data_IF_920966395960
#
_entry.id   IF_920966395960
#
_cell.length_a   1.000
_cell.length_b   1.000
_cell.length_c   1.000
_cell.angle_alpha   90.00
_cell.angle_beta   90.00
_cell.angle_gamma   90.00
#
_symmetry.space_group_name_H-M   'P 1'
#
loop_
_entity.id
_entity.type
_entity.pdbx_description
1 polymer ?
#
# COMPACT_ATOMS: atom_id res chain seq x y z
N UNK A 1 1.90 8.28 15.18
CA UNK A 1 1.76 9.46 14.52
C UNK A 1 2.11 8.75 13.15
N UNK A 2 1.87 9.56 12.02
CA UNK A 2 1.78 9.52 10.26
C UNK A 2 2.90 10.77 10.16
N UNK A 3 3.86 10.60 9.36
CA UNK A 3 5.01 10.91 8.45
C UNK A 3 5.80 10.76 7.53
N UNK A 4 6.27 11.82 7.11
CA UNK A 4 7.44 11.65 5.82
C UNK A 4 8.43 10.59 6.41
N UNK A 5 9.31 9.94 5.77
CA UNK A 5 10.03 9.03 6.25
C UNK A 5 11.60 9.68 6.42
N UNK A 6 11.94 9.39 7.46
CA UNK A 6 13.75 9.73 7.56
C UNK A 6 14.75 8.39 7.01
N UNK A 7 15.82 8.82 6.81
CA UNK A 7 16.56 7.53 6.59
C UNK A 7 17.01 6.60 7.42
N UNK A 8 16.68 7.58 8.90
CA UNK A 8 17.26 6.30 10.24
C UNK A 8 16.06 5.25 10.18
N UNK A 9 15.09 5.83 9.27
CA UNK A 9 13.89 4.83 9.90
C UNK A 9 13.78 3.42 8.65
N UNK A 10 14.37 3.73 7.94
CA UNK A 10 14.82 1.98 6.22
C UNK A 10 14.66 1.13 6.88
N UNK A 11 16.45 0.55 8.18
CA UNK A 11 16.27 -0.47 8.71
C UNK A 11 14.67 -1.19 9.26
N UNK A 12 13.84 -0.29 10.15
CA UNK A 12 13.06 -0.41 10.49
C UNK A 12 11.53 -0.65 9.76
N UNK A 13 11.74 -0.23 8.64
CA UNK A 13 10.37 -0.31 7.32
C UNK A 13 11.08 -1.82 7.01
N UNK A 14 11.91 -2.30 6.83
CA UNK A 14 12.29 -3.48 6.04
C UNK A 14 12.25 -4.71 6.42
N UNK A 15 11.95 -4.05 8.46
CA UNK A 15 12.13 -5.23 9.28
C UNK A 15 10.68 -5.15 9.66
N UNK A 16 9.45 -4.35 9.14
CA UNK A 16 8.07 -4.35 8.85
C UNK A 16 7.81 -4.99 8.14
N UNK A 17 8.88 -5.49 6.60
CA UNK A 17 8.44 -6.18 5.84
C UNK A 17 8.64 -7.77 5.45
N UNK A 18 9.97 -7.79 6.48
CA UNK A 18 10.17 -9.04 7.06
C UNK A 18 9.48 -9.77 7.72
N UNK A 19 8.49 -8.93 8.68
CA UNK A 19 7.99 -9.22 9.75
C UNK A 19 6.11 -10.00 9.20
N UNK A 20 5.90 -9.52 8.46
CA UNK A 20 4.65 -9.73 7.67
C UNK A 20 5.00 -11.16 7.04
N UNK A 21 6.23 -11.25 6.12
CA UNK A 21 6.57 -12.45 5.55
C UNK A 21 6.64 -13.86 6.51
N UNK A 22 7.33 -13.33 7.59
CA UNK A 22 7.56 -14.17 9.11
C UNK A 22 6.29 -14.74 9.15
N UNK A 23 5.01 -13.88 9.88
CA UNK A 23 3.93 -14.04 10.01
C UNK A 23 2.89 -14.90 9.22
N UNK A 24 3.11 -14.58 7.60
CA UNK A 24 2.60 -15.67 6.55
C UNK A 24 3.37 -17.18 6.97
N UNK A 25 4.48 -17.43 6.48
CA UNK A 25 5.18 -18.46 7.12
C UNK A 25 4.86 -19.50 7.72
N UNK A 26 4.67 -18.63 9.24
CA UNK A 26 3.87 -19.44 10.55
C UNK A 26 2.31 -19.56 10.41
N UNK A 27 1.42 -18.58 9.42
CA UNK A 27 0.40 -19.42 10.14
C UNK A 27 -0.25 -20.09 8.45
N UNK A 28 0.38 -20.20 7.38
CA UNK A 28 0.64 -20.68 6.09
C UNK A 28 -0.82 -19.78 5.22
N UNK A 29 -1.27 -18.40 6.00
CA UNK A 29 -1.67 -17.74 4.75
C UNK A 29 -1.11 -16.46 3.77
N UNK A 30 -0.44 -16.95 3.04
CA UNK A 30 -0.09 -16.04 1.65
C UNK A 30 -0.73 -14.78 1.54
N UNK A 31 -1.17 -14.33 1.66
CA UNK A 31 -2.02 -13.21 1.69
C UNK A 31 -2.28 -12.09 1.03
N UNK A 32 -0.28 -11.55 0.84
CA UNK A 32 -0.16 -10.46 0.34
C UNK A 32 1.13 -11.03 -1.16
N UNK A 33 0.91 -11.93 -1.68
CA UNK A 33 1.90 -12.40 -2.66
C UNK A 33 3.61 -12.07 -2.86
N UNK A 34 3.59 -11.64 -1.74
CA UNK A 34 5.24 -11.20 -1.88
C UNK A 34 5.69 -12.56 -1.46
N UNK A 35 6.86 -12.37 -1.94
CA UNK A 35 8.07 -13.01 -2.13
C UNK A 35 9.65 -12.58 -1.79
N UNK A 36 10.09 -13.33 -0.13
CA UNK A 36 11.17 -13.12 0.60
C UNK A 36 12.45 -12.78 -0.52
N UNK A 37 12.89 -11.62 -0.19
CA UNK A 37 14.75 -11.41 -1.41
C UNK A 37 13.85 -11.33 -2.90
N UNK A 38 12.83 -11.05 -2.90
CA UNK A 38 12.52 -9.79 -3.97
C UNK A 38 11.41 -9.02 -4.20
N UNK A 39 9.92 -9.29 -3.30
CA UNK A 39 9.59 -8.08 -2.96
C UNK A 39 8.81 -8.50 -1.90
N UNK A 40 8.13 -7.09 -0.86
CA UNK A 40 9.42 -5.88 -1.03
C UNK A 40 10.67 -6.33 -0.25
N UNK A 41 11.55 -5.52 0.07
CA UNK A 41 13.20 -5.53 0.28
C UNK A 41 13.25 -4.49 0.91
N UNK A 42 14.67 -4.33 1.49
CA UNK A 42 15.38 -3.38 2.18
C UNK A 42 15.57 -1.94 0.64
N UNK A 43 15.84 -2.53 -0.23
CA UNK A 43 16.14 -1.82 -1.37
C UNK A 43 14.99 -1.00 -2.17
N UNK A 44 13.67 -1.82 -1.49
CA UNK A 44 12.09 -1.40 -1.64
C UNK A 44 11.88 0.08 -0.97
N UNK A 45 12.44 -0.14 0.47
CA UNK A 45 12.32 0.66 1.44
C UNK A 45 13.12 1.89 0.78
N UNK A 46 14.38 1.49 0.49
CA UNK A 46 15.35 2.87 -0.01
C UNK A 46 15.17 3.30 -1.46
N UNK A 47 14.51 3.08 -2.37
CA UNK A 47 14.06 3.79 -3.38
C UNK A 47 12.84 4.68 -3.32
N UNK A 48 11.94 3.78 -2.56
CA UNK A 48 10.63 5.23 -2.16
C UNK A 48 11.09 5.73 -1.41
N UNK A 49 12.24 6.13 -0.53
CA UNK A 49 12.43 6.79 0.08
C UNK A 49 13.15 7.85 -0.79
N UNK A 50 14.10 7.44 -1.56
CA UNK A 50 14.75 8.03 -2.50
C UNK A 50 13.78 9.23 -3.34
N UNK A 51 13.13 8.54 -3.80
CA UNK A 51 11.38 8.78 -4.69
C UNK A 51 10.83 10.17 -3.21
N UNK A 52 11.02 10.30 -1.94
CA UNK A 52 10.38 11.22 -1.42
C UNK A 52 8.82 10.79 -1.00
N UNK A 53 8.35 9.80 -1.62
CA UNK A 53 7.25 9.07 -1.42
C UNK A 53 7.09 8.15 -0.37
N UNK A 54 7.79 7.99 0.69
CA UNK A 54 7.83 6.51 1.91
C UNK A 54 7.45 7.66 2.80
N UNK A 55 5.75 7.20 3.65
CA UNK A 55 5.66 7.50 4.40
C UNK A 55 5.60 6.46 5.79
N UNK A 56 5.51 6.56 6.95
CA UNK A 56 5.84 5.88 8.15
C UNK A 56 4.69 6.27 9.51
N UNK A 57 4.27 4.78 9.95
CA UNK A 57 3.80 5.04 11.00
C UNK A 57 4.65 4.73 12.32
N UNK A 58 4.81 5.78 13.16
CA UNK A 58 5.52 5.79 14.43
C UNK A 58 5.20 5.99 15.70
N UNK A 59 4.81 5.23 16.59
CA UNK A 59 4.54 4.66 18.08
C UNK A 59 5.32 6.08 18.54
N UNK A 60 4.84 6.48 20.27
CA UNK A 60 5.55 7.41 20.70
C UNK A 60 7.02 7.42 21.13
N UNK A 61 7.49 6.19 21.52
CA UNK A 61 8.69 5.46 21.65
C UNK A 61 9.37 5.71 20.18
N UNK A 62 9.19 5.79 19.29
CA UNK A 62 9.93 5.90 17.85
C UNK A 62 9.79 4.70 17.28
N UNK A 63 8.83 3.56 18.23
CA UNK A 63 8.92 2.36 17.07
C UNK A 63 8.24 2.49 16.18
N UNK A 64 8.31 1.78 14.90
CA UNK A 64 7.93 2.08 13.30
C UNK A 64 6.52 1.04 13.12
N UNK A 65 5.45 0.86 12.93
CA UNK A 65 4.45 0.21 13.11
C UNK A 65 4.19 -0.18 11.95
N UNK A 66 4.35 0.36 10.58
CA UNK A 66 3.61 0.54 9.51
C UNK A 66 4.09 1.66 8.33
N UNK A 67 4.05 1.47 6.85
CA UNK A 67 4.56 2.71 6.14
C UNK A 67 3.69 2.05 4.94
N UNK A 68 3.83 3.20 4.08
CA UNK A 68 3.29 3.05 2.71
C UNK A 68 3.98 3.77 1.70
N UNK A 69 3.97 3.56 0.24
CA UNK A 69 4.58 4.42 -1.18
C UNK A 69 3.26 5.14 -1.73
N UNK A 70 3.22 6.67 -0.79
CA UNK A 70 1.98 7.28 -1.98
C UNK A 70 2.49 8.47 -2.82
N UNK A 71 1.99 8.27 -4.15
CA UNK A 71 2.57 9.02 -5.10
C UNK A 71 1.74 9.06 -6.35
N UNK A 72 1.61 9.24 -7.34
CA UNK A 72 0.86 9.36 -8.42
C UNK A 72 0.91 8.27 -9.45
N UNK A 73 1.90 7.53 -9.73
CA UNK A 73 2.55 6.27 -10.63
C UNK A 73 1.02 5.06 -10.40
N UNK A 74 0.54 5.14 -11.52
CA UNK A 74 -0.16 4.18 -11.64
C UNK A 74 0.13 2.87 -12.43
N UNK A 75 0.04 1.38 -12.48
CA UNK A 75 0.67 0.61 -12.69
C UNK A 75 0.02 0.13 -14.27
N UNK A 76 0.68 0.19 -15.08
CA UNK A 76 -0.14 -0.27 -16.90
C UNK A 76 -1.24 -0.82 -17.14
N UNK A 77 -1.00 -1.91 -15.90
CA UNK A 77 -2.56 -2.38 -16.37
C UNK A 77 -3.98 -1.82 -15.51
N UNK A 78 -3.84 -0.68 -15.14
CA UNK A 78 -4.75 0.23 -14.08
C UNK A 78 -5.46 0.59 -15.68
N UNK A 79 -4.93 1.26 -16.64
CA UNK A 79 -5.73 1.38 -18.20
C UNK A 79 -6.99 0.50 -18.32
N UNK A 80 -6.96 -0.63 -18.21
CA UNK A 80 -7.88 -1.88 -17.90
C UNK A 80 -8.62 -2.36 -16.95
N UNK A 81 -8.74 -0.93 -15.96
CA UNK A 81 -9.57 -0.77 -14.65
C UNK A 81 -11.07 -0.38 -15.08
N UNK A 82 -12.21 -0.81 -14.40
CA UNK A 82 -13.36 -0.20 -14.55
C UNK A 82 -13.82 0.96 -14.06
N UNK A 83 -12.62 2.21 -14.13
CA UNK A 83 -12.68 3.08 -13.12
C UNK A 83 -13.82 4.24 -13.43
N UNK A 84 -14.90 4.87 -13.33
CA UNK A 84 -16.39 5.97 -12.56
C UNK A 84 -15.85 6.70 -12.91
N UNK A 85 -14.66 6.91 -12.16
CA UNK A 85 -14.19 8.76 -11.47
C UNK A 85 -13.60 9.33 -12.68
N UNK A 86 -13.50 10.35 -13.88
CA UNK A 86 -12.80 10.49 -14.23
C UNK A 86 -11.58 11.60 -13.67
N UNK A 87 -10.57 11.52 -13.90
CA UNK A 87 -8.94 12.02 -13.71
C UNK A 87 -7.99 11.84 -14.28
N UNK A 88 -7.73 12.76 -14.35
CA UNK A 88 -6.75 12.84 -15.48
C UNK A 88 -5.07 12.55 -14.78
N UNK A 89 -3.94 12.12 -15.13
CA UNK A 89 -2.97 11.12 -14.66
C UNK A 89 -2.41 12.22 -13.20
N UNK A 90 -2.51 13.58 -13.31
CA UNK A 90 -1.71 14.12 -12.17
C UNK A 90 -2.96 14.66 -10.95
N UNK A 91 -4.01 14.23 -11.08
CA UNK A 91 -5.26 14.36 -10.56
C UNK A 91 -5.47 13.27 -9.41
N UNK A 92 -4.22 11.30 -9.76
CA UNK A 92 -4.98 10.62 -9.65
C UNK A 92 -3.30 10.29 -8.25
N UNK A 93 -3.95 9.85 -6.94
CA UNK A 93 -3.00 9.63 -6.10
C UNK A 93 -3.34 8.22 -5.86
N UNK A 94 -1.85 7.26 -5.39
CA UNK A 94 -1.99 5.67 -5.43
C UNK A 94 -1.06 5.42 -4.71
N UNK A 95 -1.77 4.47 -3.50
CA UNK A 95 -0.95 3.91 -2.26
C UNK A 95 -0.32 2.96 -2.76
N UNK A 96 0.90 2.61 -2.74
CA UNK A 96 1.56 0.84 -3.25
C UNK A 96 2.04 0.82 -1.70
N UNK A 97 2.78 -0.66 -1.25
CA UNK A 97 2.92 -1.26 -0.52
C UNK A 97 2.68 -0.73 0.91
N UNK A 98 1.31 -0.85 0.98
CA UNK A 98 0.90 -0.21 2.79
C UNK A 98 0.82 -1.62 2.99
N UNK A 99 1.96 -1.12 4.72
CA UNK A 99 2.05 -2.29 5.37
C UNK A 99 1.83 -2.26 7.11
N UNK A 100 1.03 -3.03 8.01
CA UNK A 100 1.04 -2.80 9.11
C UNK A 100 1.67 -4.00 10.06
N UNK A 101 2.46 -3.67 10.89
CA UNK A 101 3.29 -5.07 11.41
C UNK A 101 2.46 -5.99 12.04
N UNK A 102 2.54 -6.63 11.78
CA UNK A 102 1.12 -8.39 12.29
C UNK A 102 0.92 -8.00 14.27
N UNK A 103 1.86 -7.51 14.59
CA UNK A 103 1.69 -7.70 16.33
C UNK A 103 1.04 -6.13 16.25
N UNK A 104 0.75 -5.71 15.36
CA UNK A 104 -0.51 -4.35 15.45
C UNK A 104 -1.48 -4.72 14.47
N UNK A 105 -2.26 -5.48 14.03
CA UNK A 105 -3.19 -5.88 13.44
C UNK A 105 -3.82 -5.78 14.38
N UNK A 106 -5.34 -5.20 13.87
CA UNK A 106 -6.81 -5.43 14.37
C UNK A 106 -6.99 -3.80 15.06
N UNK A 107 -5.98 -3.01 15.61
CA UNK A 107 -5.74 -1.55 15.79
C UNK A 107 -5.80 -0.46 14.76
N UNK A 108 -7.14 -0.64 13.92
CA UNK A 108 -7.46 0.23 13.05
C UNK A 108 -6.18 1.20 12.25
N UNK A 109 -4.88 0.73 12.31
CA UNK A 109 -3.79 1.52 12.04
C UNK A 109 -3.63 1.72 10.38
N UNK A 110 -4.29 0.64 9.86
CA UNK A 110 -4.57 0.39 8.41
C UNK A 110 -5.46 2.26 7.84
N UNK A 111 -6.41 1.67 8.48
CA UNK A 111 -7.57 3.39 8.04
C UNK A 111 -7.05 4.60 8.55
N UNK A 112 -6.14 4.21 9.46
CA UNK A 112 -5.10 5.44 10.22
C UNK A 112 -4.60 5.89 8.84
N UNK A 113 -3.81 5.07 8.14
CA UNK A 113 -2.77 5.43 7.51
C UNK A 113 -3.61 6.05 6.18
N UNK A 114 -4.41 4.93 5.56
CA UNK A 114 -5.59 5.88 4.13
C UNK A 114 -5.68 6.92 4.69
N UNK A 115 -6.72 7.30 5.74
CA UNK A 115 -7.00 8.57 6.01
C UNK A 115 -5.71 9.84 5.85
N UNK A 116 -5.02 9.50 6.29
CA UNK A 116 -3.64 10.77 6.52
C UNK A 116 -3.25 10.42 4.67
N UNK A 117 -3.09 9.39 3.98
CA UNK A 117 -2.82 8.88 2.50
C UNK A 117 -3.96 10.01 1.79
N UNK A 118 -5.19 10.10 1.98
CA UNK A 118 -6.04 11.30 1.72
C UNK A 118 -6.00 12.46 1.90
N UNK A 119 -5.94 12.82 3.16
CA UNK A 119 -5.51 14.13 3.47
C UNK A 119 -4.32 14.84 2.84
N UNK A 120 -2.94 14.13 2.60
CA UNK A 120 -1.97 14.53 1.84
C UNK A 120 -2.05 14.76 0.53
N UNK A 121 -3.10 13.66 -0.24
CA UNK A 121 -3.17 13.84 -1.55
C UNK A 121 -4.21 14.84 -1.46
N UNK A 122 -5.41 15.55 -0.68
CA UNK A 122 -5.77 16.38 -1.14
C UNK A 122 -5.16 17.50 -1.12
N UNK A 123 -4.35 17.61 0.04
CA UNK A 123 -3.24 19.46 -0.30
C UNK A 123 -2.52 19.41 -1.08
N UNK A 124 -2.40 17.60 -1.99
CA UNK A 124 -1.20 18.15 -3.07
C UNK A 124 -2.22 18.44 -4.63
N UNK A 125 -3.69 18.57 -4.33
CA UNK A 125 -4.56 18.82 -5.53
C UNK A 125 -4.96 17.54 -6.17
N UNK A 126 -5.21 16.93 -5.26
CA UNK A 126 -5.72 15.38 -6.12
C UNK A 126 -6.43 15.45 -5.75
N UNK A 127 -7.23 14.79 -6.54
CA UNK A 127 -9.22 14.29 -6.66
C UNK A 127 -9.43 13.31 -6.55
N UNK A 128 -8.59 12.40 -6.54
CA UNK A 128 -8.67 10.83 -6.75
C UNK A 128 -7.79 9.98 -5.89
N UNK A 129 -8.04 8.96 -4.89
CA UNK A 129 -7.43 7.97 -4.98
C UNK A 129 -7.74 6.67 -5.66
N UNK A 130 -6.60 5.77 -6.16
CA UNK A 130 -6.65 4.71 -6.85
C UNK A 130 -5.98 3.89 -5.75
N UNK A 131 -5.72 2.55 -5.67
CA UNK A 131 -4.93 1.87 -5.36
C UNK A 131 -5.29 -0.23 -5.56
N UNK A 132 -4.33 -0.80 -5.65
CA UNK A 132 -4.70 -2.35 -5.71
C UNK A 132 -4.32 -2.95 -4.63
N UNK A 133 -5.08 -4.22 -4.48
CA UNK A 133 -4.45 -5.58 -3.60
C UNK A 133 -5.09 -6.52 -4.35
N UNK A 134 -3.96 -7.73 -3.98
CA UNK A 134 -4.25 -9.30 -4.25
C UNK A 134 -5.41 -9.90 -4.15
N UNK A 135 -5.82 -10.21 -4.73
CA UNK A 135 -7.24 -11.08 -4.87
C UNK A 135 -7.27 -12.18 -3.38
N UNK A 136 -6.41 -12.50 -3.21
CA UNK A 136 -6.31 -13.39 -1.76
C UNK A 136 -6.56 -12.51 -0.50
N UNK A 137 -6.24 -10.94 -0.71
CA UNK A 137 -6.11 -10.14 0.30
C UNK A 137 -7.54 -9.90 0.97
N UNK A 138 -7.88 -11.04 1.92
CA UNK A 138 -9.51 -10.73 2.50
C UNK A 138 -9.22 -9.68 3.29
N UNK A 139 -7.98 -9.42 3.94
CA UNK A 139 -8.10 -8.19 5.14
C UNK A 139 -8.42 -6.85 4.43
N UNK A 140 -7.61 -6.36 3.11
CA UNK A 140 -7.49 -5.51 2.55
C UNK A 140 -8.52 -5.49 1.50
N UNK A 141 -9.38 -6.38 1.15
CA UNK A 141 -10.47 -6.46 0.24
C UNK A 141 -11.98 -6.20 1.22
N UNK A 142 -11.88 -6.42 2.35
CA UNK A 142 -12.92 -5.98 3.18
C UNK A 142 -12.60 -4.79 3.57
N UNK A 143 -11.66 -4.39 3.82
CA UNK A 143 -11.24 -3.06 4.77
C UNK A 143 -11.84 -2.00 3.59
N UNK A 144 -11.50 -1.86 2.29
CA UNK A 144 -11.80 -0.59 1.23
C UNK A 144 -12.98 -0.40 1.12
N UNK A 145 -13.85 -1.11 1.02
CA UNK A 145 -15.41 -0.82 0.37
C UNK A 145 -15.67 -0.21 2.07
N UNK A 146 -15.28 -0.50 3.27
CA UNK A 146 -16.02 -0.23 4.24
C UNK A 146 -15.46 1.40 4.92
N UNK A 147 -14.55 2.20 4.12
CA UNK A 147 -13.85 3.20 4.62
C UNK A 147 -14.31 3.81 2.82
N UNK A 148 -15.24 3.66 1.68
CA UNK A 148 -15.94 4.45 1.07
C UNK A 148 -15.25 4.10 -0.55
N UNK A 149 -14.34 3.12 -0.25
CA UNK A 149 -13.48 3.07 -2.09
C UNK A 149 -14.62 2.26 -2.88
N UNK A 150 -14.54 1.98 -3.87
CA UNK A 150 -15.32 1.59 -4.92
C UNK A 150 -14.56 0.34 -5.46
N UNK A 151 -15.09 -0.65 -5.62
CA UNK A 151 -14.42 -2.14 -6.72
C UNK A 151 -14.47 -1.48 -8.04
N UNK A 152 -12.97 -1.64 -8.57
CA UNK A 152 -13.20 -0.86 -10.21
C UNK A 152 -12.61 -1.86 -10.96
N UNK A 153 -12.73 -3.26 -10.20
CA UNK A 153 -12.69 -4.48 -11.40
C UNK A 153 -11.67 -5.23 -10.70
N UNK A 154 -11.44 -6.37 -11.65
CA UNK A 154 -9.82 -7.51 -11.35
C UNK A 154 -9.26 -7.06 -12.47
N UNK A 155 -7.87 -7.25 -12.64
CA UNK A 155 -6.87 -6.63 -13.64
C UNK A 155 -5.82 -8.26 -13.20
N UNK A 156 -5.16 -8.88 -14.27
CA UNK A 156 -4.25 -9.45 -14.19
C UNK A 156 -2.91 -8.70 -14.22
N UNK A 157 -2.46 -9.15 -13.35
CA UNK A 157 -0.58 -8.92 -13.37
C UNK A 157 0.59 -9.62 -13.44
N UNK A 158 1.21 -9.78 -13.92
CA UNK A 158 2.68 -10.58 -13.51
C UNK A 158 3.75 -10.32 -12.83
N UNK A 159 4.02 -10.57 -11.22
CA UNK A 159 5.13 -9.95 -10.86
C UNK A 159 6.26 -10.92 -11.37
N UNK A 160 7.29 -10.20 -11.39
CA UNK A 160 8.27 -10.33 -11.82
C UNK A 160 8.43 -11.02 -13.40
N UNK A 161 7.25 -10.94 -14.36
CA UNK A 161 6.75 -10.86 -15.65
C UNK A 161 6.49 -12.50 -15.68
N UNK A 162 6.57 -13.10 -14.56
CA UNK A 162 6.10 -14.36 -14.76
C UNK A 162 5.13 -14.83 -13.52
N UNK A 163 4.68 -14.34 -12.86
CA UNK A 163 4.56 -14.81 -11.04
C UNK A 163 3.19 -14.38 -11.65
N UNK A 164 1.88 -15.06 -12.20
CA UNK A 164 0.42 -14.55 -12.12
C UNK A 164 0.01 -13.87 -10.67
N UNK A 165 -0.39 -12.42 -10.71
CA UNK A 165 -0.66 -12.24 -9.38
C UNK A 165 -2.23 -11.09 -9.84
N UNK A 166 -3.41 -11.65 -9.61
CA UNK A 166 -4.53 -10.83 -10.33
C UNK A 166 -4.97 -9.80 -8.98
N UNK A 167 -4.86 -8.68 -9.17
CA UNK A 167 -5.14 -7.27 -8.64
C UNK A 167 -6.75 -6.92 -8.32
N UNK A 168 -7.56 -7.04 -7.49
CA UNK A 168 -8.58 -5.73 -6.93
C UNK A 168 -8.25 -4.55 -7.08
N UNK A 169 -8.73 -4.03 -8.11
CA UNK A 169 -8.60 -2.26 -7.92
C UNK A 169 -9.43 -1.76 -7.25
N UNK A 170 -9.44 -0.62 -6.80
CA UNK A 170 -10.10 0.19 -6.03
C UNK A 170 -9.89 1.79 -6.41
N UNK A 171 -10.92 2.76 -6.45
CA UNK A 171 -10.91 3.82 -6.42
C UNK A 171 -11.97 4.64 -5.13
N UNK A 172 -11.58 5.92 -5.08
CA UNK A 172 -12.78 7.51 -4.26
C UNK A 172 -12.36 8.37 -4.80
N UNK A 173 -13.48 9.30 -5.03
CA UNK A 173 -12.67 10.53 -5.39
C UNK A 173 -12.89 11.12 -3.89
N UNK A 174 -11.72 11.97 -3.62
CA UNK A 174 -11.23 12.94 -2.92
C UNK A 174 -11.86 14.19 -2.16
#
# INVERSE_FOLDING_TARGET
MIRIAKESYLPAVAAVYEAILDHEDATGLHYTGWKRGAYPTADTARNIFNAGTLYVGVDEDGAIWGSMNLNGVQLPEYKNGGWSIPAEDDQVAVIHTLTIHPDRAGQGLARQMVAFAEDTARSQGKTVMRFDTGVSNAVSNHLYPTIGYRFAGTVDTFFMGYVHCPLNLYEKKL
#
